data_IF_459723188274
#
_entry.id   IF_459723188274
#
_cell.length_a   1.000
_cell.length_b   1.000
_cell.length_c   1.000
_cell.angle_alpha   90.00
_cell.angle_beta   90.00
_cell.angle_gamma   90.00
#
_symmetry.space_group_name_H-M   'P 1'
#
loop_
_entity.id
_entity.type
_entity.pdbx_description
1 polymer ?
#
# COMPACT_ATOMS: atom_id res chain seq x y z
N UNK A 1 47.05 -8.46 -23.67
CA UNK A 1 45.97 -8.17 -24.17
C UNK A 1 44.92 -8.60 -24.98
N UNK A 2 44.76 -10.09 -24.16
CA UNK A 2 44.01 -11.21 -24.49
C UNK A 2 43.21 -12.55 -23.95
N UNK A 3 43.41 -11.87 -22.25
CA UNK A 3 42.47 -13.11 -21.62
C UNK A 3 41.25 -11.88 -20.76
N UNK A 4 41.03 -10.74 -21.65
CA UNK A 4 39.39 -10.16 -20.48
C UNK A 4 38.71 -9.76 -21.62
N UNK A 5 38.63 -10.55 -22.54
CA UNK A 5 37.68 -10.65 -23.48
C UNK A 5 36.74 -11.65 -23.06
N UNK A 6 36.67 -12.90 -22.12
CA UNK A 6 36.08 -14.11 -22.20
C UNK A 6 35.46 -13.86 -20.74
N UNK A 7 35.21 -12.54 -20.21
CA UNK A 7 34.42 -12.41 -18.82
C UNK A 7 33.12 -12.29 -18.75
N UNK A 8 32.32 -12.02 -20.24
CA UNK A 8 31.11 -11.36 -20.24
C UNK A 8 29.56 -12.55 -20.88
N UNK A 9 30.11 -13.76 -20.88
CA UNK A 9 29.00 -14.38 -21.45
C UNK A 9 28.31 -15.18 -20.15
N UNK A 10 28.39 -14.84 -18.72
CA UNK A 10 28.37 -15.80 -17.52
C UNK A 10 27.34 -14.87 -16.74
N UNK A 11 26.71 -14.09 -17.26
CA UNK A 11 25.58 -13.38 -16.23
C UNK A 11 23.60 -13.07 -16.51
N UNK A 12 23.84 -14.32 -17.52
CA UNK A 12 22.52 -14.10 -17.95
C UNK A 12 21.22 -15.14 -17.55
N UNK A 13 21.70 -15.82 -16.30
CA UNK A 13 20.70 -17.01 -15.60
C UNK A 13 20.58 -16.60 -13.75
N UNK A 14 20.31 -16.03 -13.88
CA UNK A 14 19.15 -15.98 -12.46
C UNK A 14 18.13 -14.90 -11.99
N UNK A 15 16.69 -15.07 -13.37
CA UNK A 15 15.43 -14.52 -12.71
C UNK A 15 14.43 -15.67 -13.19
N UNK A 16 14.31 -16.64 -12.17
CA UNK A 16 13.57 -17.20 -11.78
C UNK A 16 12.38 -17.56 -9.97
N UNK A 17 12.17 -16.36 -10.02
CA UNK A 17 10.85 -16.31 -8.86
C UNK A 17 9.70 -16.61 -9.00
N UNK A 18 9.52 -18.29 -8.60
CA UNK A 18 8.30 -18.63 -8.97
C UNK A 18 7.79 -18.65 -7.37
N UNK A 19 6.44 -17.76 -7.46
CA UNK A 19 5.29 -17.77 -6.39
C UNK A 19 4.65 -18.89 -6.86
N UNK A 20 4.59 -20.11 -6.23
CA UNK A 20 3.65 -21.11 -6.33
C UNK A 20 3.37 -21.48 -4.33
N UNK A 21 2.07 -20.59 -4.49
CA UNK A 21 1.23 -20.77 -2.74
C UNK A 21 0.06 -21.25 -3.28
N UNK A 22 -0.02 -22.99 -3.69
CA UNK A 22 -1.42 -23.75 -3.79
C UNK A 22 -1.41 -23.84 -2.35
N UNK A 23 -2.15 -23.65 -1.49
CA UNK A 23 -2.62 -24.20 -0.12
C UNK A 23 -3.73 -22.97 0.65
N UNK A 24 -4.99 -23.96 -0.16
CA UNK A 24 -5.89 -24.54 1.28
C UNK A 24 -7.14 -23.19 1.55
N UNK A 25 -7.85 -23.84 0.85
CA UNK A 25 -9.65 -24.07 0.99
C UNK A 25 -9.75 -24.03 2.17
N UNK A 26 -10.63 -22.72 2.38
CA UNK A 26 -11.84 -22.57 4.01
C UNK A 26 -11.73 -21.48 4.83
N UNK A 27 -11.89 -20.65 4.93
CA UNK A 27 -12.56 -20.37 6.53
C UNK A 27 -13.36 -19.53 6.48
N UNK A 28 -14.99 -19.84 6.65
CA UNK A 28 -16.06 -19.19 6.49
C UNK A 28 -16.44 -17.89 7.50
N UNK A 29 -16.79 -16.91 7.05
CA UNK A 29 -17.74 -15.78 6.84
C UNK A 29 -17.78 -15.20 8.47
N UNK A 30 -17.07 -14.66 9.03
CA UNK A 30 -16.90 -14.29 10.15
C UNK A 30 -16.13 -12.37 10.32
N UNK A 31 -16.98 -11.80 9.40
CA UNK A 31 -16.88 -10.13 9.26
C UNK A 31 -17.56 -10.02 10.31
N UNK A 32 -16.87 -9.65 11.57
CA UNK A 32 -17.21 -9.31 12.68
C UNK A 32 -17.25 -7.22 11.64
N UNK A 33 -18.39 -7.13 10.94
CA UNK A 33 -18.48 -5.83 10.65
C UNK A 33 -18.67 -5.07 11.46
N UNK A 34 -17.34 -4.46 11.38
CA UNK A 34 -17.23 -3.29 12.52
C UNK A 34 -17.69 -2.26 12.24
N UNK A 35 -19.12 -2.01 12.61
CA UNK A 35 -19.62 -0.98 12.34
C UNK A 35 -18.81 0.04 12.77
N UNK A 36 -18.56 0.84 11.26
CA UNK A 36 -17.67 1.99 11.34
C UNK A 36 -17.91 3.28 12.27
N UNK A 37 -17.46 3.85 13.17
CA UNK A 37 -17.72 4.98 14.13
C UNK A 37 -17.27 5.91 12.66
N UNK A 38 -18.26 6.70 12.75
CA UNK A 38 -18.32 8.55 11.98
C UNK A 38 -17.60 8.02 10.97
N UNK A 39 -18.28 8.48 9.71
CA UNK A 39 -17.74 9.62 8.67
C UNK A 39 -16.12 8.67 8.17
N UNK A 40 -16.05 7.60 8.03
CA UNK A 40 -14.73 6.91 7.73
C UNK A 40 -14.86 7.49 5.97
N UNK A 41 -14.13 8.44 5.93
CA UNK A 41 -14.05 8.80 4.39
C UNK A 41 -12.76 7.80 3.90
N UNK A 42 -12.96 7.03 2.59
CA UNK A 42 -11.55 6.32 2.28
C UNK A 42 -10.65 7.76 1.00
N UNK A 43 -9.36 7.42 1.01
CA UNK A 43 -8.47 8.24 0.48
C UNK A 43 -8.78 8.63 -0.74
N UNK A 44 -9.48 7.79 -1.26
CA UNK A 44 -10.32 8.21 -2.85
C UNK A 44 -11.75 8.67 -2.73
N UNK A 45 -12.38 8.71 -2.26
CA UNK A 45 -13.34 10.03 -1.69
C UNK A 45 -12.45 11.12 -1.16
N UNK A 46 -11.53 11.53 -0.77
CA UNK A 46 -10.99 12.77 -0.42
C UNK A 46 -10.40 13.16 -1.29
N UNK A 47 -9.38 12.61 -2.30
CA UNK A 47 -9.04 12.83 -3.72
C UNK A 47 -10.09 13.40 -4.48
N UNK A 48 -11.21 13.06 -4.65
CA UNK A 48 -12.38 13.29 -5.09
C UNK A 48 -12.96 14.59 -4.85
N UNK A 49 -12.83 14.79 -4.12
CA UNK A 49 -13.68 16.15 -2.98
C UNK A 49 -12.54 17.19 -2.97
N UNK A 50 -11.01 16.94 -3.70
CA UNK A 50 -10.19 17.90 -3.64
C UNK A 50 -8.68 17.92 -2.57
N UNK A 51 -8.84 16.99 -1.79
CA UNK A 51 -7.94 17.15 -0.81
C UNK A 51 -6.49 16.11 -1.66
N UNK A 52 -5.59 16.74 -1.32
CA UNK A 52 -4.30 16.73 -1.89
C UNK A 52 -3.14 15.79 -1.24
N UNK A 53 -2.47 15.05 -1.32
CA UNK A 53 -1.38 14.05 -0.84
C UNK A 53 -0.62 15.16 -0.71
N UNK A 54 0.18 15.63 0.71
CA UNK A 54 0.88 16.14 1.19
C UNK A 54 2.18 15.52 1.25
N UNK A 55 1.99 14.08 2.12
CA UNK A 55 2.86 13.42 2.39
C UNK A 55 2.89 11.76 2.80
N UNK A 56 3.63 11.19 2.42
CA UNK A 56 3.67 9.40 2.82
C UNK A 56 4.38 8.89 3.57
N UNK A 57 4.06 8.58 4.64
CA UNK A 57 5.50 8.29 6.13
C UNK A 57 5.51 6.96 6.04
N UNK A 58 6.58 6.56 5.72
CA UNK A 58 6.51 4.73 6.47
C UNK A 58 6.62 5.00 8.06
N UNK A 59 5.48 3.95 8.77
CA UNK A 59 5.61 3.69 9.86
C UNK A 59 5.12 2.22 10.10
N UNK A 60 6.83 1.55 10.42
CA UNK A 60 7.22 -0.17 10.96
C UNK A 60 6.37 -0.45 9.40
N UNK A 61 5.53 -1.61 9.07
CA UNK A 61 5.10 -1.94 7.98
C UNK A 61 3.87 -1.66 7.42
N UNK A 62 3.25 -0.24 7.89
CA UNK A 62 2.34 0.16 7.29
C UNK A 62 2.34 2.05 6.64
N UNK A 63 1.50 2.58 5.88
CA UNK A 63 1.59 3.68 5.38
C UNK A 63 0.83 4.39 5.41
N UNK A 64 1.52 5.86 6.26
CA UNK A 64 0.59 6.53 7.04
C UNK A 64 0.50 8.04 5.69
N UNK A 65 -0.70 8.09 4.93
CA UNK A 65 -1.08 9.14 3.90
C UNK A 65 -1.04 10.71 4.38
N UNK A 66 -0.91 11.78 4.39
CA UNK A 66 -1.24 12.94 5.04
C UNK A 66 -2.08 13.67 3.78
N UNK A 67 -3.02 13.56 3.96
CA UNK A 67 -3.82 14.68 2.92
C UNK A 67 -4.10 16.15 3.46
N UNK A 68 -4.70 16.76 3.16
CA UNK A 68 -5.02 18.37 3.15
C UNK A 68 -5.87 19.04 1.74
N UNK A 69 -6.53 19.74 2.56
CA UNK A 69 -7.21 20.82 2.10
C UNK A 69 -7.41 21.84 2.35
N UNK A 70 -7.30 23.20 2.30
CA UNK A 70 -7.39 24.55 2.92
C UNK A 70 -6.90 24.12 4.43
N UNK A 71 -7.43 24.46 5.32
CA UNK A 71 -7.44 24.19 6.82
C UNK A 71 -7.95 22.81 7.42
N UNK A 72 -7.98 22.19 6.58
CA UNK A 72 -8.39 20.55 7.30
C UNK A 72 -7.51 19.71 6.69
N UNK A 73 -7.57 18.91 7.45
CA UNK A 73 -6.26 17.68 7.27
C UNK A 73 -6.57 16.67 7.48
N UNK A 74 -6.37 15.29 6.80
CA UNK A 74 -6.75 14.13 6.82
C UNK A 74 -5.23 13.16 7.30
N UNK A 75 -5.14 11.41 8.03
CA UNK A 75 -4.32 10.89 7.92
C UNK A 75 -4.77 10.05 7.31
N UNK A 76 -4.49 9.01 5.86
CA UNK A 76 -5.04 7.72 5.89
C UNK A 76 -4.33 6.35 6.16
N UNK A 77 -4.93 5.59 6.95
CA UNK A 77 -3.79 4.36 6.67
C UNK A 77 -4.22 3.07 5.53
N UNK A 78 -3.58 2.56 4.68
CA UNK A 78 -3.45 1.31 3.70
C UNK A 78 -4.21 0.38 4.87
N UNK A 79 -5.34 0.21 5.04
CA UNK A 79 -6.10 -1.30 5.65
C UNK A 79 -5.27 -2.57 4.46
N UNK A 80 -5.45 -2.57 3.24
CA UNK A 80 -5.31 -3.03 2.41
C UNK A 80 -4.43 -2.86 1.21
N UNK A 81 -3.99 -3.14 0.37
CA UNK A 81 -3.82 -2.48 -0.97
C UNK A 81 -5.04 -1.88 -1.74
N UNK A 82 -6.48 -1.83 -1.44
CA UNK A 82 -7.71 -1.23 -2.55
C UNK A 82 -8.40 -0.60 -1.13
N UNK A 83 -8.32 -0.90 -0.01
CA UNK A 83 -9.08 -0.54 1.25
C UNK A 83 -7.62 0.58 2.36
N UNK A 84 -8.92 1.45 2.25
CA UNK A 84 -7.53 2.43 3.11
C UNK A 84 -8.82 3.03 4.47
N UNK A 85 -8.12 3.77 5.74
CA UNK A 85 -9.18 4.58 6.60
C UNK A 85 -8.47 5.48 6.57
N UNK A 86 -9.24 6.70 6.73
CA UNK A 86 -8.99 8.50 6.59
C UNK A 86 -9.81 8.67 8.43
N UNK A 87 -8.70 9.26 8.83
CA UNK A 87 -9.07 9.93 10.29
C UNK A 87 -8.80 11.67 10.13
N UNK A 88 -9.64 12.39 10.67
CA UNK A 88 -9.40 13.64 10.51
C UNK A 88 -7.94 13.84 11.31
N UNK A 89 -7.43 14.92 11.13
CA UNK A 89 -5.84 15.35 11.93
C UNK A 89 -6.89 17.21 12.66
N UNK A 90 -7.31 17.33 13.52
CA UNK A 90 -7.55 18.54 14.42
C UNK A 90 -6.06 19.54 14.74
#
# INVERSE_FOLDING_TARGET
MQALSLAAALLLSASAAFAQEAGKLGTPLGHEEAQPPAEQSSMGDLLSKGYQIKAAVPNGGKFVVFMQKDQSAYACEMQSLTASRCGTLN
#
